data_IF_133378406482
#
_entry.id   IF_133378406482
#
_cell.length_a   1.000
_cell.length_b   1.000
_cell.length_c   1.000
_cell.angle_alpha   90.00
_cell.angle_beta   90.00
_cell.angle_gamma   90.00
#
_symmetry.space_group_name_H-M   'P 1'
#
loop_
_entity.id
_entity.type
_entity.pdbx_description
1 polymer ?
#
# COMPACT_ATOMS: atom_id res chain seq x y z
N UNK A 1 -22.96 -13.78 56.13
CA UNK A 1 -22.02 -14.49 54.88
C UNK A 1 -20.82 -13.61 54.86
N UNK A 2 -19.61 -14.14 55.34
CA UNK A 2 -18.24 -13.03 55.83
C UNK A 2 -17.95 -13.05 54.30
N UNK A 3 -17.46 -11.91 53.76
CA UNK A 3 -16.88 -11.81 52.38
C UNK A 3 -15.41 -11.84 53.10
N UNK A 4 -14.86 -12.89 52.49
CA UNK A 4 -13.53 -13.37 52.38
C UNK A 4 -12.36 -12.33 51.67
N UNK A 5 -11.86 -10.85 52.09
CA UNK A 5 -11.23 -9.99 51.58
C UNK A 5 -9.99 -10.65 51.06
N UNK A 6 -9.93 -10.75 50.29
CA UNK A 6 -8.45 -11.75 49.45
C UNK A 6 -7.41 -10.45 49.45
N UNK A 7 -6.45 -10.29 50.31
CA UNK A 7 -5.15 -9.22 50.44
C UNK A 7 -4.11 -9.94 49.22
N UNK A 8 -4.36 -9.31 48.03
CA UNK A 8 -3.37 -9.53 47.12
C UNK A 8 -1.76 -9.29 47.62
N UNK A 9 -0.70 -10.00 47.46
CA UNK A 9 0.04 -9.27 48.01
C UNK A 9 0.67 -7.65 47.30
N UNK A 10 1.35 -6.93 47.82
CA UNK A 10 1.33 -5.54 47.27
C UNK A 10 2.48 -5.44 46.16
N UNK A 11 2.66 -5.26 45.47
CA UNK A 11 3.62 -5.47 44.51
C UNK A 11 4.83 -4.79 44.97
N UNK A 12 5.89 -4.87 45.19
CA UNK A 12 7.26 -3.60 45.74
C UNK A 12 7.05 -2.40 44.55
N UNK A 13 6.95 -1.60 45.38
CA UNK A 13 7.51 -0.21 44.90
C UNK A 13 8.52 0.23 43.86
N UNK A 14 8.25 0.31 42.85
CA UNK A 14 9.76 0.66 41.97
C UNK A 14 11.11 1.63 42.27
N UNK A 15 12.01 0.87 42.53
CA UNK A 15 13.09 1.60 43.18
C UNK A 15 13.33 3.18 42.85
N UNK A 16 12.55 3.98 41.44
CA UNK A 16 12.81 4.85 41.02
C UNK A 16 11.79 5.91 41.76
N UNK A 17 10.90 5.24 42.03
CA UNK A 17 9.86 6.10 43.44
C UNK A 17 10.40 6.33 44.83
N UNK A 18 11.03 5.36 45.19
CA UNK A 18 11.82 5.48 46.36
C UNK A 18 13.01 6.63 46.51
N UNK A 19 13.30 7.22 45.03
CA UNK A 19 14.36 8.32 45.21
C UNK A 19 13.23 9.61 46.21
N UNK A 20 14.48 10.38 46.75
CA UNK A 20 13.87 11.67 46.24
C UNK A 20 13.63 12.33 45.17
N UNK A 21 12.64 13.74 45.77
CA UNK A 21 12.01 14.43 44.78
C UNK A 21 13.48 15.29 43.68
N UNK A 22 14.15 15.56 44.60
CA UNK A 22 15.51 16.59 44.27
C UNK A 22 16.48 15.66 43.53
N UNK A 23 16.69 14.00 44.18
CA UNK A 23 16.82 13.43 42.55
C UNK A 23 16.55 13.11 41.13
N UNK A 24 15.05 13.04 41.39
CA UNK A 24 13.83 12.67 40.36
C UNK A 24 14.45 14.21 39.53
N UNK A 25 14.30 15.32 40.09
CA UNK A 25 14.09 16.31 39.41
C UNK A 25 15.97 16.86 39.00
N UNK A 26 16.85 16.01 39.30
CA UNK A 26 18.08 16.26 39.01
C UNK A 26 18.24 15.15 37.44
N UNK A 27 17.82 14.18 37.29
CA UNK A 27 17.58 13.28 36.62
C UNK A 27 16.82 13.65 34.98
N UNK A 28 15.41 14.46 35.68
CA UNK A 28 14.60 15.34 34.53
C UNK A 28 15.51 16.25 33.68
N UNK A 29 16.33 17.03 34.54
CA UNK A 29 17.51 18.41 34.40
C UNK A 29 18.45 17.53 33.19
N UNK A 30 19.08 16.73 33.34
CA UNK A 30 20.01 15.74 32.80
C UNK A 30 19.21 15.21 31.05
N UNK A 31 17.90 15.04 31.24
CA UNK A 31 17.31 14.56 30.35
C UNK A 31 16.69 15.65 29.07
N UNK A 32 16.93 17.09 29.97
CA UNK A 32 16.56 18.56 29.45
C UNK A 32 17.17 18.70 27.99
N UNK A 33 18.26 17.68 27.49
CA UNK A 33 18.42 17.86 26.02
C UNK A 33 17.64 16.57 25.28
N UNK A 34 16.65 16.07 25.69
CA UNK A 34 15.92 15.18 25.12
C UNK A 34 14.51 15.22 25.57
N UNK A 35 13.79 16.58 25.41
CA UNK A 35 12.47 17.15 25.91
C UNK A 35 11.30 15.84 26.18
N UNK A 36 11.60 15.32 25.04
CA UNK A 36 10.02 13.87 24.26
C UNK A 36 10.78 12.96 25.75
N UNK A 37 12.18 12.50 26.33
CA UNK A 37 12.65 11.98 27.28
C UNK A 37 12.22 12.11 29.14
N UNK A 38 11.67 13.51 28.78
CA UNK A 38 10.98 13.99 30.07
C UNK A 38 9.70 13.61 29.81
N UNK A 39 8.97 13.50 29.17
CA UNK A 39 7.59 13.04 28.98
C UNK A 39 7.58 11.71 28.80
N UNK A 40 8.16 11.07 28.61
CA UNK A 40 8.34 9.43 28.56
C UNK A 40 8.30 8.74 30.10
N UNK A 41 9.27 9.64 30.51
CA UNK A 41 9.45 9.70 32.25
C UNK A 41 8.22 10.02 33.06
N UNK A 42 7.66 11.13 32.70
CA UNK A 42 6.67 11.89 33.10
C UNK A 42 5.44 10.32 33.47
N UNK A 43 4.94 9.82 31.89
CA UNK A 43 4.12 9.19 31.54
C UNK A 43 4.03 7.95 32.30
N UNK A 44 5.26 7.52 33.20
CA UNK A 44 5.02 6.21 33.80
C UNK A 44 4.44 6.18 34.92
N UNK A 45 3.82 7.22 35.45
CA UNK A 45 3.17 7.16 36.51
C UNK A 45 2.74 8.74 37.02
N UNK A 46 1.27 8.45 38.11
CA UNK A 46 0.89 9.71 38.09
C UNK A 46 1.71 10.47 38.86
N UNK A 47 2.44 10.15 40.32
CA UNK A 47 3.72 11.05 40.86
C UNK A 47 4.47 11.79 40.06
N UNK A 48 5.42 10.91 39.20
CA UNK A 48 6.16 11.50 38.12
C UNK A 48 5.48 12.37 37.26
N UNK A 49 4.49 12.38 37.06
CA UNK A 49 3.83 13.25 36.31
C UNK A 49 3.69 14.43 37.04
N UNK A 50 2.60 14.89 38.16
CA UNK A 50 3.01 15.60 39.07
C UNK A 50 4.18 16.55 39.43
N UNK A 51 5.23 15.27 39.89
CA UNK A 51 6.78 16.09 39.67
C UNK A 51 7.31 16.57 38.51
N UNK A 52 6.70 16.15 37.78
CA UNK A 52 7.06 17.00 36.32
C UNK A 52 6.00 17.72 35.39
N UNK A 53 5.38 17.77 35.94
CA UNK A 53 4.58 18.46 35.09
C UNK A 53 4.78 19.75 34.62
N UNK A 54 5.64 20.49 35.48
CA UNK A 54 5.97 21.90 34.56
C UNK A 54 6.92 22.05 33.54
N UNK A 55 7.80 21.04 33.78
CA UNK A 55 8.96 20.37 32.45
C UNK A 55 8.19 19.73 30.97
N UNK A 56 6.57 19.22 31.73
CA UNK A 56 5.81 18.93 30.64
C UNK A 56 4.78 20.08 29.75
N UNK A 57 4.45 20.84 30.77
CA UNK A 57 3.88 22.32 30.15
C UNK A 57 4.57 23.37 29.20
N UNK A 58 6.00 22.97 29.31
CA UNK A 58 7.25 23.74 28.64
C UNK A 58 7.44 23.36 27.26
N UNK A 59 6.65 22.11 26.98
CA UNK A 59 7.09 21.56 25.63
C UNK A 59 6.11 21.91 24.38
N UNK A 60 6.36 22.54 23.64
CA UNK A 60 6.49 22.86 22.38
C UNK A 60 5.80 22.15 21.50
N UNK A 61 4.54 22.14 20.45
CA UNK A 61 4.28 21.13 19.78
C UNK A 61 4.57 20.52 18.90
N UNK A 62 5.82 21.11 18.90
CA UNK A 62 7.31 20.64 17.55
C UNK A 62 7.71 19.37 18.40
N UNK A 63 7.44 19.21 19.62
CA UNK A 63 8.12 17.72 20.26
C UNK A 63 6.82 16.52 19.86
N UNK A 64 5.84 16.96 19.49
CA UNK A 64 4.41 16.20 20.21
C UNK A 64 4.76 15.06 18.72
N UNK A 65 5.12 15.17 17.43
CA UNK A 65 5.55 14.03 16.85
C UNK A 65 6.11 12.94 17.35
N UNK A 66 7.98 13.60 17.59
CA UNK A 66 8.68 12.61 17.89
C UNK A 66 8.28 11.80 19.50
N UNK A 67 7.55 12.75 20.06
CA UNK A 67 6.63 11.31 21.51
C UNK A 67 6.02 10.64 20.73
N UNK A 68 4.77 10.77 20.09
CA UNK A 68 4.16 9.67 19.50
C UNK A 68 4.38 9.20 18.21
N UNK A 69 5.66 8.95 17.69
CA UNK A 69 6.35 8.46 16.75
C UNK A 69 7.29 6.88 18.27
N UNK A 70 7.66 7.47 19.27
CA UNK A 70 8.16 6.76 20.08
C UNK A 70 6.86 5.95 21.10
N UNK A 71 5.79 6.66 21.58
CA UNK A 71 4.48 5.66 21.89
C UNK A 71 4.07 4.91 21.11
N UNK A 72 4.25 5.32 19.35
CA UNK A 72 3.66 4.09 18.53
C UNK A 72 4.91 2.99 18.81
N UNK A 73 6.47 3.08 18.72
CA UNK A 73 7.33 2.22 19.43
C UNK A 73 6.91 1.20 20.46
N UNK A 74 6.71 2.06 21.47
CA UNK A 74 6.12 1.17 22.44
C UNK A 74 4.80 0.36 22.58
N UNK A 75 3.65 1.32 22.07
CA UNK A 75 2.48 0.77 22.18
C UNK A 75 2.10 0.26 20.95
N UNK A 76 3.18 0.16 20.43
CA UNK A 76 2.85 -0.73 18.99
C UNK A 76 2.06 -2.03 18.60
N UNK A 77 1.28 -2.55 19.69
CA UNK A 77 0.71 -3.91 19.34
C UNK A 77 -0.72 -3.43 19.58
N UNK A 78 -0.79 -1.81 19.45
CA UNK A 78 -2.73 -1.51 19.41
C UNK A 78 -2.45 -0.25 18.56
N UNK A 79 -1.93 0.61 18.62
CA UNK A 79 -1.64 2.24 18.42
C UNK A 79 -0.46 2.29 17.02
N UNK A 80 -0.78 3.04 16.45
CA UNK A 80 0.27 3.56 15.47
C UNK A 80 0.14 5.63 15.30
N UNK A 81 1.43 5.77 14.66
CA UNK A 81 1.37 7.30 14.55
C UNK A 81 1.15 7.57 13.28
N UNK A 82 -0.54 8.64 13.01
CA UNK A 82 -0.98 8.92 11.71
C UNK A 82 0.00 10.55 11.50
N UNK A 83 0.62 10.45 10.36
CA UNK A 83 1.32 11.55 10.18
C UNK A 83 0.36 12.87 9.58
N UNK A 84 -0.84 12.15 8.94
CA UNK A 84 -1.81 13.09 8.86
C UNK A 84 -2.62 13.87 9.97
N UNK A 85 -2.93 13.66 10.86
CA UNK A 85 -3.50 14.14 12.13
C UNK A 85 -2.59 14.29 13.38
N UNK A 86 -1.63 13.98 13.23
CA UNK A 86 -0.69 13.62 14.71
C UNK A 86 -0.93 13.25 15.84
N UNK A 87 -1.71 12.25 15.49
CA UNK A 87 -2.45 11.26 16.33
C UNK A 87 -2.23 9.66 16.18
N UNK A 88 -2.13 9.09 17.75
CA UNK A 88 -2.26 7.94 17.61
C UNK A 88 -3.52 7.20 17.50
N UNK A 89 -3.66 6.28 16.61
CA UNK A 89 -4.88 5.96 16.34
C UNK A 89 -4.68 3.85 16.65
N UNK A 90 -5.89 3.33 16.72
CA UNK A 90 -6.18 2.13 17.08
C UNK A 90 -6.18 1.47 15.90
N UNK A 91 -5.15 0.38 15.79
CA UNK A 91 -5.09 -0.73 14.97
C UNK A 91 -5.89 -1.91 15.07
N UNK A 92 -6.24 -2.93 14.26
CA UNK A 92 -6.19 -4.00 14.28
C UNK A 92 -5.59 -5.42 13.27
N UNK A 93 -5.39 -6.72 13.68
CA UNK A 93 -4.40 -7.45 12.98
C UNK A 93 -5.53 -8.24 11.91
N UNK A 94 -6.56 -7.55 11.70
CA UNK A 94 -7.73 -7.68 11.11
C UNK A 94 -7.61 -6.39 9.55
N UNK A 95 -6.98 -5.80 9.75
CA UNK A 95 -6.95 -4.63 8.58
C UNK A 95 -6.08 -5.36 7.78
N UNK A 96 -6.78 -5.10 6.36
CA UNK A 96 -6.39 -5.48 4.92
C UNK A 96 -6.96 -5.04 3.83
N UNK A 97 -5.94 -4.38 3.10
CA UNK A 97 -6.04 -4.11 1.83
C UNK A 97 -7.52 -4.28 0.84
N UNK A 98 -7.74 -5.42 1.22
CA UNK A 98 -9.33 -6.15 0.33
C UNK A 98 -10.54 -5.51 1.26
N UNK A 99 -10.25 -5.00 2.25
CA UNK A 99 -11.41 -4.18 3.48
C UNK A 99 -11.49 -3.05 3.46
N UNK A 100 -11.59 -2.43 2.42
CA UNK A 100 -11.29 -0.86 2.64
C UNK A 100 -12.39 -0.44 3.39
N UNK A 101 -13.95 -0.39 3.62
CA UNK A 101 -15.18 -0.30 4.25
C UNK A 101 -14.50 0.13 5.68
N UNK A 102 -13.85 -1.41 6.33
CA UNK A 102 -13.84 -1.36 7.81
C UNK A 102 -12.62 -0.29 8.21
N UNK A 103 -11.47 -0.12 7.02
CA UNK A 103 -10.55 0.65 7.92
C UNK A 103 -10.88 1.97 7.72
N UNK A 104 -12.16 2.31 6.80
CA UNK A 104 -12.74 3.88 6.05
C UNK A 104 -13.64 4.37 7.29
N UNK A 105 -14.40 3.18 7.50
CA UNK A 105 -15.56 3.29 8.99
C UNK A 105 -14.80 3.54 10.19
N UNK A 106 -13.67 2.60 10.44
CA UNK A 106 -12.90 2.82 11.77
C UNK A 106 -13.04 4.27 11.77
N UNK A 107 -12.53 4.69 10.72
CA UNK A 107 -11.63 6.27 10.88
C UNK A 107 -12.64 7.83 10.76
N UNK A 108 -13.47 7.59 9.56
CA UNK A 108 -14.51 8.30 9.49
C UNK A 108 -15.27 8.99 10.51
N UNK A 109 -15.66 8.13 11.65
CA UNK A 109 -16.53 7.61 12.89
C UNK A 109 -15.64 8.63 13.78
N UNK A 110 -14.27 9.31 13.54
CA UNK A 110 -13.43 9.29 14.57
C UNK A 110 -12.55 11.22 14.25
N UNK A 111 -12.68 11.28 13.16
CA UNK A 111 -12.21 12.67 13.17
C UNK A 111 -12.32 12.70 11.36
N UNK A 112 -13.09 13.68 11.11
CA UNK A 112 -13.29 14.01 9.45
C UNK A 112 -11.98 14.93 9.01
N UNK A 113 -10.88 15.04 9.66
CA UNK A 113 -9.88 16.03 9.30
C UNK A 113 -8.75 14.11 9.03
N UNK A 114 -8.32 13.31 9.41
CA UNK A 114 -7.46 12.30 9.19
C UNK A 114 -7.98 11.68 7.71
N UNK A 115 -8.48 12.59 6.46
CA UNK A 115 -8.47 12.00 5.22
C UNK A 115 -7.04 11.12 4.78
N UNK A 116 -7.53 9.65 4.83
CA UNK A 116 -6.31 8.70 4.68
C UNK A 116 -5.58 9.01 3.04
N UNK A 117 -4.73 9.98 3.32
CA UNK A 117 -3.22 10.06 3.00
C UNK A 117 -2.94 8.98 1.42
N UNK A 118 -3.21 9.93 0.08
CA UNK A 118 -2.38 8.53 -0.85
C UNK A 118 -3.17 6.79 -0.65
N UNK A 119 -4.11 6.17 -1.48
CA UNK A 119 -4.04 5.19 -1.73
C UNK A 119 -3.29 4.43 -3.25
N UNK A 120 -2.62 3.57 -3.03
CA UNK A 120 -2.20 3.05 -4.00
C UNK A 120 -2.86 1.84 -4.58
N UNK A 121 -3.56 1.87 -5.37
CA UNK A 121 -4.83 1.04 -6.12
C UNK A 121 -4.04 0.48 -7.51
N UNK A 122 -3.62 -0.20 -7.70
CA UNK A 122 -2.63 -1.02 -8.63
C UNK A 122 -3.64 -1.07 -10.15
N UNK A 123 -4.97 -1.32 -9.57
CA UNK A 123 -5.95 -1.24 -10.21
C UNK A 123 -7.31 -0.76 -9.93
N UNK A 124 -7.66 0.44 -10.67
CA UNK A 124 -8.93 0.95 -10.48
C UNK A 124 -10.29 0.81 -9.80
N UNK A 125 -10.25 -0.68 -10.47
CA UNK A 125 -11.57 -1.30 -10.34
C UNK A 125 -11.62 -2.64 -9.56
N UNK A 126 -10.39 -2.88 -8.71
CA UNK A 126 -9.89 -3.82 -7.71
C UNK A 126 -10.32 -3.54 -6.59
N UNK A 127 -11.29 -4.11 -5.53
CA UNK A 127 -11.12 -4.22 -4.22
C UNK A 127 -10.00 -4.17 -3.25
N UNK A 128 -8.96 -4.44 -4.27
CA UNK A 128 -7.24 -3.86 -3.22
C UNK A 128 -7.18 -2.74 -3.16
N UNK A 129 -7.32 -1.88 -2.20
CA UNK A 129 -6.89 -0.86 -1.88
C UNK A 129 -5.47 -0.43 -0.77
N UNK A 130 -4.23 -0.10 -0.91
CA UNK A 130 -3.26 -0.38 -0.25
C UNK A 130 -3.59 0.90 0.33
N UNK A 131 -3.68 1.50 1.30
CA UNK A 131 -3.67 2.67 1.94
C UNK A 131 -2.37 2.96 2.48
N UNK A 132 -1.18 4.09 3.24
CA UNK A 132 -0.41 4.36 3.42
C UNK A 132 -0.33 3.71 4.82
N UNK A 133 -0.93 3.81 5.78
CA UNK A 133 -1.01 2.64 6.96
C UNK A 133 -0.83 1.85 7.00
N UNK A 134 -1.05 0.59 5.69
CA UNK A 134 -1.30 -0.81 5.83
C UNK A 134 0.11 -0.60 5.83
N UNK A 135 0.71 -0.06 4.70
CA UNK A 135 2.41 -0.22 4.73
C UNK A 135 3.76 0.21 5.93
N UNK A 136 2.78 0.79 6.40
CA UNK A 136 3.56 1.89 7.82
C UNK A 136 3.69 0.74 8.66
N UNK A 137 2.24 0.02 8.78
CA UNK A 137 2.34 -1.24 10.02
C UNK A 137 2.83 -2.49 9.70
N UNK A 138 2.72 -2.44 8.78
CA UNK A 138 3.93 -3.62 7.72
C UNK A 138 5.55 -3.42 8.32
N UNK A 139 5.63 -2.18 7.92
CA UNK A 139 6.79 -2.06 8.48
C UNK A 139 7.18 -1.31 10.11
N UNK A 140 6.38 -1.16 10.68
CA UNK A 140 6.65 -1.43 11.91
C UNK A 140 6.42 -2.62 12.51
N UNK A 141 6.06 -3.68 11.93
CA UNK A 141 5.93 -5.34 12.35
C UNK A 141 7.34 -5.65 12.01
N UNK A 142 7.98 -5.28 11.29
CA UNK A 142 9.34 -5.94 10.76
C UNK A 142 10.53 -4.61 12.06
N UNK A 143 10.73 -3.48 12.14
CA UNK A 143 11.51 -2.54 12.67
C UNK A 143 10.95 -3.08 14.21
N UNK A 144 10.22 -3.00 15.10
CA UNK A 144 9.68 -3.56 15.90
C UNK A 144 9.03 -4.59 17.06
N UNK A 145 9.06 -5.81 15.82
CA UNK A 145 9.17 -6.98 16.11
C UNK A 145 7.21 -7.70 16.13
N UNK A 146 7.13 -8.66 15.92
CA UNK A 146 5.95 -9.43 15.33
C UNK A 146 4.11 -8.54 16.39
N UNK A 147 4.12 -8.19 17.74
CA UNK A 147 2.72 -7.81 18.11
C UNK A 147 2.86 -6.35 17.66
N UNK A 148 3.76 -5.61 16.83
CA UNK A 148 3.86 -4.38 16.52
C UNK A 148 3.75 -3.86 15.30
N UNK A 149 2.44 -4.37 14.68
CA UNK A 149 1.94 -3.80 13.50
C UNK A 149 0.82 -5.20 12.61
N UNK A 150 1.22 -5.15 11.24
CA UNK A 150 0.62 -6.61 10.27
C UNK A 150 1.80 -7.27 9.82
N UNK A 151 1.15 -8.59 9.95
CA UNK A 151 2.12 -9.81 9.05
C UNK A 151 1.75 -9.15 7.28
N UNK A 152 3.56 -9.71 6.92
CA UNK A 152 3.25 -9.11 4.90
C UNK A 152 2.36 -9.84 4.43
N UNK A 153 1.61 -11.47 4.85
CA UNK A 153 0.82 -12.34 4.88
C UNK A 153 -0.77 -11.30 4.47
N UNK A 154 -0.93 -10.21 5.43
CA UNK A 154 -2.14 -9.34 4.97
C UNK A 154 -1.79 -8.61 3.53
N UNK A 155 -0.82 -8.70 3.37
CA UNK A 155 -1.29 -8.59 1.47
C UNK A 155 -1.25 -9.12 0.19
N UNK A 156 -1.11 -10.88 0.96
CA UNK A 156 -0.96 -11.75 -0.11
C UNK A 156 -2.14 -12.38 -0.41
N UNK A 157 -3.19 -11.73 -0.03
CA UNK A 157 -4.76 -12.47 -0.77
C UNK A 157 -4.84 -12.23 -2.43
N UNK A 158 -5.32 -13.55 -2.76
CA UNK A 158 -5.58 -13.31 -4.42
C UNK A 158 -6.86 -12.68 -3.84
N UNK A 159 -7.11 -11.61 -5.54
CA UNK A 159 -8.55 -11.20 -5.88
C UNK A 159 -8.62 -11.32 -7.03
N UNK A 160 -9.96 -12.03 -7.36
CA UNK A 160 -10.64 -11.24 -8.81
C UNK A 160 -10.97 -10.03 -9.09
N UNK A 161 -10.40 -9.18 -10.40
CA UNK A 161 -10.80 -7.53 -10.43
C UNK A 161 -11.74 -7.91 -11.53
N UNK A 162 -12.78 -7.51 -11.53
CA UNK A 162 -13.57 -7.33 -12.66
C UNK A 162 -12.74 -6.39 -13.62
N UNK A 163 -13.08 -6.90 -14.90
CA UNK A 163 -13.13 -6.06 -16.00
C UNK A 163 -14.25 -5.40 -16.20
N UNK A 164 -14.18 -4.82 -17.07
CA UNK A 164 -15.44 -3.59 -17.54
C UNK A 164 -16.72 -4.55 -17.59
N UNK A 165 -17.59 -3.83 -17.17
CA UNK A 165 -19.09 -4.22 -16.78
C UNK A 165 -19.74 -5.44 -17.79
N UNK A 166 -19.26 -5.19 -18.96
CA UNK A 166 -20.11 -5.09 -20.24
C UNK A 166 -19.47 -6.91 -20.62
N UNK A 167 -18.43 -7.74 -20.22
CA UNK A 167 -17.68 -9.02 -21.02
C UNK A 167 -17.53 -10.07 -19.52
N UNK A 168 -17.63 -9.46 -18.36
CA UNK A 168 -17.54 -10.22 -16.86
C UNK A 168 -16.45 -11.41 -16.92
N UNK A 169 -15.18 -11.03 -17.74
CA UNK A 169 -13.62 -11.27 -18.05
C UNK A 169 -13.18 -10.65 -16.32
N UNK A 170 -12.64 -11.42 -15.75
CA UNK A 170 -11.76 -10.78 -14.73
C UNK A 170 -10.71 -11.66 -14.57
N UNK A 171 -9.95 -10.65 -14.08
CA UNK A 171 -8.26 -11.11 -14.15
C UNK A 171 -8.03 -11.40 -12.17
N UNK A 172 -7.30 -12.68 -12.53
CA UNK A 172 -6.71 -13.12 -11.08
C UNK A 172 -5.32 -11.85 -11.05
N UNK A 173 -5.89 -11.74 -9.70
CA UNK A 173 -4.38 -10.94 -9.07
C UNK A 173 -4.10 -11.56 -7.85
N UNK A 174 -3.08 -11.80 -8.31
CA UNK A 174 -1.75 -12.62 -7.09
C UNK A 174 -0.98 -11.73 -6.30
N UNK A 175 -1.29 -10.71 -4.98
CA UNK A 175 -0.12 -9.63 -4.55
C UNK A 175 0.50 -10.90 -3.66
N UNK A 176 2.46 -10.65 -3.56
CA UNK A 176 2.88 -10.63 -2.79
C UNK A 176 3.54 -9.20 -2.55
N UNK A 177 4.26 -9.47 -1.17
CA UNK A 177 4.88 -8.27 -0.46
C UNK A 177 6.32 -9.16 0.39
N UNK A 178 6.96 -8.41 0.31
CA UNK A 178 8.40 -8.46 1.09
C UNK A 178 9.47 -7.40 1.38
N UNK A 179 10.42 -7.59 2.27
CA UNK A 179 11.21 -6.62 2.66
C UNK A 179 12.59 -6.88 2.23
N UNK A 180 12.86 -5.92 1.62
CA UNK A 180 14.54 -5.82 1.32
C UNK A 180 15.35 -4.52 1.48
N UNK A 181 16.46 -4.66 2.03
CA UNK A 181 17.13 -3.67 3.11
C UNK A 181 16.46 -2.50 3.51
N UNK A 182 15.53 -3.17 4.38
CA UNK A 182 14.41 -1.92 5.05
C UNK A 182 13.44 -1.23 4.55
N UNK A 183 13.63 -1.59 3.28
CA UNK A 183 12.22 -0.67 1.95
C UNK A 183 10.86 -2.40 1.58
N UNK A 184 10.17 -1.71 1.62
CA UNK A 184 8.84 -2.49 1.52
C UNK A 184 8.40 -2.87 0.08
N UNK A 185 8.54 -3.85 -0.81
CA UNK A 185 8.18 -4.09 -2.12
C UNK A 185 6.46 -4.53 -2.04
N UNK A 186 6.06 -4.59 -3.21
CA UNK A 186 5.10 -5.40 -3.69
C UNK A 186 5.27 -5.94 -4.70
N UNK A 187 4.59 -7.36 -5.27
CA UNK A 187 4.83 -7.55 -6.77
C UNK A 187 3.14 -7.97 -6.85
N UNK A 188 2.47 -7.75 -7.57
CA UNK A 188 1.30 -8.61 -8.31
C UNK A 188 1.28 -8.95 -9.33
N UNK A 189 1.00 -10.35 -9.65
CA UNK A 189 1.07 -11.13 -10.95
C UNK A 189 -0.82 -10.91 -11.26
N UNK A 190 -0.78 -10.28 -12.56
CA UNK A 190 -2.23 -10.42 -13.00
C UNK A 190 -2.19 -11.18 -14.25
N UNK A 191 -3.15 -11.94 -14.24
CA UNK A 191 -3.71 -13.02 -15.15
C UNK A 191 -4.78 -12.98 -15.71
N UNK A 192 -5.06 -12.76 -16.93
CA UNK A 192 -5.83 -12.64 -17.85
C UNK A 192 -5.90 -13.78 -18.88
N UNK A 193 -7.28 -14.55 -18.82
CA UNK A 193 -7.27 -15.53 -19.91
C UNK A 193 -8.31 -15.88 -20.89
N UNK A 194 -8.64 -15.94 -21.85
CA UNK A 194 -9.48 -16.23 -22.86
C UNK A 194 -9.24 -16.63 -23.81
N UNK A 195 -10.79 -16.71 -24.96
CA UNK A 195 -10.43 -16.62 -26.65
C UNK A 195 -10.11 -15.17 -27.14
N UNK A 196 -9.45 -15.32 -28.04
CA UNK A 196 -8.72 -14.14 -28.68
C UNK A 196 -9.27 -13.06 -28.51
N UNK A 197 -10.22 -13.23 -29.13
CA UNK A 197 -11.35 -11.71 -29.43
C UNK A 197 -12.14 -11.27 -28.35
N UNK A 198 -12.36 -12.41 -27.32
CA UNK A 198 -13.32 -11.59 -25.62
C UNK A 198 -11.84 -11.00 -25.10
N UNK A 199 -10.37 -11.59 -24.96
CA UNK A 199 -9.45 -11.11 -24.22
C UNK A 199 -9.23 -10.01 -24.96
N UNK A 200 -9.11 -9.80 -26.21
CA UNK A 200 -8.47 -8.58 -26.81
C UNK A 200 -9.74 -7.48 -26.50
N UNK A 201 -10.97 -7.46 -26.39
CA UNK A 201 -12.10 -6.82 -25.89
C UNK A 201 -11.63 -6.19 -24.43
N UNK A 202 -11.51 -6.95 -23.95
CA UNK A 202 -11.40 -6.92 -22.13
C UNK A 202 -10.17 -5.86 -22.29
N UNK A 203 -9.07 -6.19 -22.78
CA UNK A 203 -7.83 -5.52 -22.86
C UNK A 203 -7.81 -4.11 -23.16
N UNK A 204 -8.74 -3.69 -24.48
CA UNK A 204 -9.36 -2.73 -24.90
C UNK A 204 -10.11 -1.44 -24.33
N UNK A 205 -10.70 -1.95 -23.54
CA UNK A 205 -11.57 -1.18 -22.51
C UNK A 205 -10.92 -0.96 -21.41
N UNK A 206 -9.51 -0.92 -21.65
CA UNK A 206 -8.89 0.18 -20.63
C UNK A 206 -9.05 0.29 -19.29
N UNK A 207 -9.46 -0.70 -18.36
CA UNK A 207 -10.05 -0.26 -17.72
C UNK A 207 -8.42 -1.24 -16.11
N UNK A 208 -7.77 -1.56 -17.12
CA UNK A 208 -6.45 -2.53 -16.18
C UNK A 208 -5.20 -1.54 -16.00
N UNK A 209 -5.04 -1.20 -15.48
CA UNK A 209 -3.68 -0.88 -14.75
C UNK A 209 -2.65 -1.52 -14.21
N UNK A 210 -1.34 -1.19 -13.83
CA UNK A 210 -0.50 -2.10 -12.98
C UNK A 210 0.08 -0.77 -11.68
N UNK A 211 0.25 0.34 -12.57
CA UNK A 211 0.13 1.32 -11.54
C UNK A 211 -0.69 3.07 -12.21
N UNK A 212 -0.38 3.61 -11.33
CA UNK A 212 -1.32 4.93 -12.06
C UNK A 212 -1.11 5.28 -13.41
N UNK A 213 0.47 5.24 -13.98
CA UNK A 213 0.71 5.81 -14.99
C UNK A 213 0.75 4.99 -16.30
N UNK A 214 0.76 3.65 -16.18
CA UNK A 214 1.13 2.56 -16.82
C UNK A 214 -0.51 1.54 -16.76
N UNK A 215 -0.93 0.97 -17.83
CA UNK A 215 -2.34 0.83 -18.21
C UNK A 215 -1.99 -0.26 -19.52
N UNK A 216 -3.25 -1.58 -20.15
CA UNK A 216 -3.65 -2.29 -20.82
C UNK A 216 -3.87 -1.36 -22.55
N UNK A 217 -4.62 -0.12 -21.70
CA UNK A 217 -4.88 0.41 -22.93
C UNK A 217 -5.22 2.05 -22.42
N UNK A 218 -4.72 3.05 -22.83
CA UNK A 218 -5.10 4.44 -21.81
C UNK A 218 -6.34 4.85 -22.44
N UNK A 219 -7.12 4.47 -21.33
CA UNK A 219 -8.72 5.08 -20.86
C UNK A 219 -9.03 6.35 -21.31
N UNK A 220 -9.29 6.56 -22.24
CA UNK A 220 -9.85 7.87 -23.45
C UNK A 220 -10.80 8.33 -22.52
N UNK A 221 -10.91 9.91 -21.97
CA UNK A 221 -11.85 10.01 -20.82
C UNK A 221 -13.34 10.10 -21.43
N UNK A 222 -13.89 9.22 -21.35
CA UNK A 222 -15.45 9.48 -21.50
C UNK A 222 -15.81 9.87 -20.50
N UNK A 223 -16.64 11.01 -20.62
CA UNK A 223 -17.32 12.05 -19.57
C UNK A 223 -17.81 10.58 -18.58
N UNK A 224 -16.88 10.70 -17.15
CA UNK A 224 -18.39 10.23 -16.46
C UNK A 224 -18.88 11.00 -15.62
N UNK A 225 -20.19 10.54 -15.53
CA UNK A 225 -21.34 11.55 -15.23
C UNK A 225 -21.09 11.37 -13.60
N UNK A 226 -20.04 11.66 -12.80
CA UNK A 226 -20.03 11.82 -11.81
C UNK A 226 -18.60 13.08 -11.68
N UNK A 227 -18.43 13.64 -12.79
CA UNK A 227 -17.64 15.14 -12.73
C UNK A 227 -16.75 14.79 -11.98
N UNK A 228 -15.76 14.24 -11.65
CA UNK A 228 -14.47 13.26 -10.77
C UNK A 228 -13.66 13.03 -12.12
N UNK A 229 -12.85 14.41 -12.36
CA UNK A 229 -11.77 14.80 -13.13
C UNK A 229 -10.63 14.01 -13.00
N UNK A 230 -11.06 12.58 -13.98
CA UNK A 230 -9.76 11.70 -13.93
C UNK A 230 -8.78 12.11 -14.90
N UNK A 231 -8.73 13.41 -15.74
CA UNK A 231 -8.35 13.48 -16.90
C UNK A 231 -6.72 13.53 -16.89
N UNK A 232 -5.78 13.31 -16.47
CA UNK A 232 -4.57 13.51 -16.44
C UNK A 232 -3.62 12.41 -16.25
N UNK A 233 -3.79 10.91 -15.82
CA UNK A 233 -2.93 10.23 -14.82
C UNK A 233 -2.21 9.01 -15.75
N UNK A 234 -2.96 8.57 -16.91
CA UNK A 234 -2.95 7.53 -17.99
C UNK A 234 -1.80 8.08 -19.18
N UNK A 235 -0.24 7.51 -19.28
CA UNK A 235 0.46 8.30 -19.87
C UNK A 235 0.84 7.53 -20.69
N UNK A 236 0.69 5.86 -20.15
CA UNK A 236 1.58 4.88 -21.05
C UNK A 236 0.35 3.64 -21.04
N UNK A 237 0.65 3.15 -22.46
CA UNK A 237 -0.04 1.79 -23.14
C UNK A 237 1.56 0.60 -22.53
N UNK A 238 1.11 -0.28 -22.26
CA UNK A 238 1.80 -1.44 -22.47
C UNK A 238 2.36 -1.80 -24.11
N UNK A 239 3.44 -2.22 -24.22
CA UNK A 239 3.80 -2.22 -25.64
C UNK A 239 3.05 -3.32 -26.11
N UNK A 240 3.63 -4.21 -25.61
CA UNK A 240 2.91 -5.55 -26.19
C UNK A 240 1.38 -6.04 -26.05
N UNK A 241 0.65 -5.36 -25.63
CA UNK A 241 -0.41 -5.49 -25.92
C UNK A 241 -1.67 -4.24 -26.22
N UNK A 242 -0.25 -3.65 -27.26
CA UNK A 242 -0.84 -2.77 -28.61
C UNK A 242 -1.47 -4.15 -30.02
N UNK A 243 -2.70 -3.40 -30.21
CA UNK A 243 -3.15 -4.13 -31.70
C UNK A 243 -2.06 -4.08 -32.70
N UNK A 244 -1.79 -5.29 -33.26
CA UNK A 244 -1.21 -5.06 -34.61
C UNK A 244 -1.57 -3.72 -35.81
N UNK A 245 -2.50 -4.02 -36.05
CA UNK A 245 -2.58 -2.94 -37.13
C UNK A 245 -2.36 -1.37 -36.86
N UNK A 246 -1.95 -1.41 -35.58
CA UNK A 246 -1.44 0.08 -35.04
C UNK A 246 -0.27 0.35 -35.75
N UNK A 247 0.52 -0.47 -36.53
CA UNK A 247 1.60 -0.11 -36.58
C UNK A 247 1.64 -0.50 -37.89
N UNK A 248 0.89 -0.83 -38.84
CA UNK A 248 0.40 -0.75 -40.85
C UNK A 248 -0.98 -1.21 -41.37
N UNK A 249 -0.79 0.07 -41.95
CA UNK A 249 -1.78 -0.02 -42.73
C UNK A 249 -3.60 -0.51 -43.01
N UNK A 250 -4.16 0.28 -43.08
CA UNK A 250 -5.54 0.15 -42.19
C UNK A 250 -6.47 -0.19 -43.73
N UNK A 251 -7.37 -1.26 -43.86
CA UNK A 251 -7.73 -2.04 -45.22
C UNK A 251 -8.41 -3.12 -45.15
N UNK A 252 -7.98 -4.40 -43.92
CA UNK A 252 -8.95 -5.65 -43.92
C UNK A 252 -9.46 -5.87 -42.21
N UNK A 253 -10.37 -6.37 -41.97
CA UNK A 253 -10.11 -6.69 -40.47
C UNK A 253 -9.02 -8.07 -40.42
N UNK A 254 -9.34 -7.66 -39.01
CA UNK A 254 -8.20 -8.63 -38.54
C UNK A 254 -8.51 -10.05 -38.28
N UNK A 255 -7.84 -11.06 -38.69
CA UNK A 255 -7.79 -12.48 -38.21
C UNK A 255 -7.63 -12.56 -37.13
N UNK A 256 -8.95 -13.38 -36.41
CA UNK A 256 -8.51 -13.88 -34.90
C UNK A 256 -6.95 -14.03 -34.65
N UNK A 257 -6.42 -14.86 -35.43
CA UNK A 257 -5.09 -15.46 -35.14
C UNK A 257 -4.17 -14.44 -35.32
N UNK A 258 -4.39 -13.19 -34.99
CA UNK A 258 -3.54 -12.06 -35.34
C UNK A 258 -3.47 -10.92 -34.34
N UNK A 259 -4.60 -11.41 -33.37
CA UNK A 259 -5.00 -10.76 -32.20
C UNK A 259 -3.84 -10.22 -31.42
N UNK A 260 -2.97 -10.57 -31.30
CA UNK A 260 -1.87 -10.82 -30.06
C UNK A 260 -0.72 -11.50 -31.09
N UNK A 261 0.30 -10.80 -30.62
CA UNK A 261 1.96 -11.03 -30.52
C UNK A 261 2.43 -11.91 -29.30
N UNK A 262 2.85 -13.25 -29.60
CA UNK A 262 3.52 -14.11 -28.18
C UNK A 262 5.04 -13.12 -27.90
N UNK A 263 4.70 -13.16 -26.66
CA UNK A 263 6.00 -12.48 -26.36
C UNK A 263 6.33 -13.44 -24.68
N UNK A 264 7.81 -13.44 -24.47
CA UNK A 264 8.32 -14.70 -23.54
C UNK A 264 8.68 -13.26 -22.32
N UNK A 265 8.44 -12.97 -21.16
CA UNK A 265 9.35 -12.58 -20.29
C UNK A 265 10.17 -11.01 -20.59
N UNK A 266 8.90 -10.11 -21.24
CA UNK A 266 9.51 -8.75 -21.50
C UNK A 266 9.34 -8.08 -20.65
N UNK A 267 10.46 -7.71 -20.03
CA UNK A 267 11.10 -6.51 -19.06
C UNK A 267 10.83 -5.29 -19.54
N UNK A 268 9.96 -4.07 -18.27
CA UNK A 268 9.58 -2.95 -19.01
C UNK A 268 9.40 -2.23 -17.57
N UNK A 269 10.00 -0.66 -17.61
CA UNK A 269 9.72 -0.23 -16.56
C UNK A 269 8.59 1.53 -16.31
N UNK A 270 8.24 1.86 -15.52
CA UNK A 270 7.71 2.67 -15.30
C UNK A 270 8.36 4.24 -15.46
N UNK A 271 8.74 5.43 -15.91
CA UNK A 271 9.34 6.66 -15.92
C UNK A 271 8.93 7.55 -14.85
N UNK A 272 7.90 7.48 -14.42
CA UNK A 272 6.99 7.87 -13.45
C UNK A 272 7.18 7.74 -12.07
N UNK A 273 7.00 6.29 -11.57
CA UNK A 273 7.12 5.47 -10.63
C UNK A 273 7.97 4.65 -10.27
N UNK A 274 8.59 4.06 -9.11
CA UNK A 274 9.03 2.66 -9.13
C UNK A 274 8.45 1.97 -9.38
N UNK A 275 8.06 1.35 -10.41
CA UNK A 275 7.48 0.12 -11.11
C UNK A 275 8.29 -0.18 -12.03
N UNK A 276 8.54 -1.53 -12.35
CA UNK A 276 9.08 -2.63 -12.95
C UNK A 276 8.01 -3.39 -13.23
N UNK A 277 7.93 -4.13 -14.63
CA UNK A 277 7.17 -5.25 -15.14
C UNK A 277 7.43 -5.95 -16.06
N UNK A 278 7.11 -7.44 -16.01
CA UNK A 278 7.43 -8.35 -16.86
C UNK A 278 5.75 -8.47 -17.46
N UNK A 279 5.85 -8.74 -18.50
CA UNK A 279 4.91 -9.19 -19.54
C UNK A 279 5.19 -10.67 -20.77
N UNK A 280 4.25 -11.64 -19.91
CA UNK A 280 4.30 -12.90 -21.06
C UNK A 280 2.65 -13.06 -21.54
N UNK A 281 2.72 -12.98 -23.21
CA UNK A 281 1.76 -13.64 -24.13
C UNK A 281 1.90 -14.71 -24.58
N UNK A 282 1.12 -15.90 -24.16
CA UNK A 282 1.30 -17.26 -25.02
C UNK A 282 -0.07 -17.41 -25.22
N UNK A 283 -0.15 -18.70 -26.43
CA UNK A 283 -1.33 -19.77 -26.39
C UNK A 283 -0.94 -20.72 -25.60
N UNK A 284 -2.51 -20.88 -24.46
CA UNK A 284 -3.08 -21.94 -23.84
C UNK A 284 -4.20 -22.41 -24.09
N UNK A 285 -4.34 -23.38 -23.54
CA UNK A 285 -5.65 -24.21 -23.20
C UNK A 285 -6.39 -23.24 -22.09
N UNK A 286 -7.26 -22.29 -22.32
CA UNK A 286 -7.89 -21.60 -21.52
C UNK A 286 -9.64 -21.92 -20.78
N UNK A 287 -9.80 -21.19 -19.52
CA UNK A 287 -11.26 -21.75 -19.08
C UNK A 287 -12.02 -19.79 -19.00
N UNK A 288 -12.91 -20.23 -19.79
CA UNK A 288 -12.82 -18.74 -19.55
C UNK A 288 -13.80 -18.48 -18.58
N UNK A 289 -13.49 -17.81 -17.31
CA UNK A 289 -14.10 -17.32 -16.60
C UNK A 289 -15.29 -16.01 -16.78
N UNK A 290 -16.32 -16.23 -17.13
CA UNK A 290 -17.01 -15.42 -17.29
C UNK A 290 -18.35 -15.21 -16.01
N UNK A 291 -18.40 -13.93 -15.72
CA UNK A 291 -19.68 -13.79 -14.64
C UNK A 291 -21.35 -13.62 -15.12
N UNK A 292 -22.04 -13.99 -14.89
CA UNK A 292 -23.19 -14.36 -15.67
C UNK A 292 -24.48 -13.22 -15.06
N UNK A 293 -23.96 -12.47 -14.15
CA UNK A 293 -24.67 -11.31 -13.53
C UNK A 293 -24.07 -10.81 -11.93
N UNK A 294 -24.12 -9.29 -11.95
CA UNK A 294 -23.86 -8.70 -10.81
C UNK A 294 -24.33 -9.59 -9.57
N UNK A 295 -23.32 -9.70 -8.47
CA UNK A 295 -23.65 -10.66 -7.51
C UNK A 295 -23.74 -12.38 -7.48
N UNK A 296 -23.39 -12.58 -8.91
CA UNK A 296 -23.38 -13.90 -9.33
C UNK A 296 -22.22 -14.75 -8.91
N UNK A 297 -21.92 -16.32 -8.48
CA UNK A 297 -20.69 -16.72 -7.98
C UNK A 297 -19.79 -16.62 -9.27
N UNK A 298 -18.81 -17.18 -9.34
CA UNK A 298 -17.91 -17.47 -10.66
C UNK A 298 -18.28 -18.40 -10.82
N UNK A 299 -18.22 -18.80 -12.31
CA UNK A 299 -18.68 -19.99 -12.75
C UNK A 299 -17.27 -20.37 -13.50
N UNK A 300 -16.58 -21.53 -13.26
CA UNK A 300 -15.41 -22.16 -13.75
C UNK A 300 -15.69 -23.18 -14.66
N UNK A 301 -17.07 -23.57 -14.49
CA UNK A 301 -17.33 -25.07 -15.39
C UNK A 301 -17.83 -24.88 -16.35
N UNK A 302 -16.84 -24.04 -17.57
CA UNK A 302 -17.11 -24.00 -18.98
C UNK A 302 -15.64 -25.00 -19.28
N UNK A 303 -16.27 -25.31 -20.95
CA UNK A 303 -14.92 -26.27 -21.19
C UNK A 303 -13.97 -25.60 -21.96
N UNK A 304 -12.54 -26.10 -21.56
CA UNK A 304 -11.55 -25.43 -22.08
C UNK A 304 -11.33 -25.41 -23.71
N UNK A 305 -11.11 -24.09 -24.24
CA UNK A 305 -10.74 -23.92 -25.98
C UNK A 305 -9.36 -22.84 -25.98
N UNK A 306 -8.91 -23.73 -26.78
CA UNK A 306 -8.11 -22.91 -27.46
C UNK A 306 -8.04 -21.46 -27.53
N UNK A 307 -7.03 -20.94 -26.85
CA UNK A 307 -7.31 -19.11 -26.15
C UNK A 307 -5.65 -18.59 -26.06
N UNK A 308 -5.70 -17.62 -25.37
CA UNK A 308 -4.54 -16.52 -25.04
C UNK A 308 -4.64 -16.87 -23.52
N UNK A 309 -3.31 -16.79 -22.72
CA UNK A 309 -3.02 -16.03 -21.36
C UNK A 309 -1.94 -14.98 -21.55
N UNK A 310 -1.79 -13.44 -20.89
CA UNK A 310 -2.14 -12.76 -20.25
C UNK A 310 -1.37 -12.57 -19.36
N UNK A 311 -0.50 -13.01 -19.12
CA UNK A 311 0.30 -12.58 -17.34
C UNK A 311 1.22 -11.42 -17.26
N UNK A 312 0.78 -10.14 -16.47
CA UNK A 312 1.66 -9.06 -16.37
C UNK A 312 1.87 -9.53 -14.63
N UNK A 313 3.27 -9.05 -14.19
CA UNK A 313 3.71 -9.23 -13.30
C UNK A 313 4.63 -8.16 -12.53
N UNK A 314 3.84 -7.27 -11.92
CA UNK A 314 4.47 -5.74 -11.65
C UNK A 314 5.12 -5.91 -10.24
N UNK A 315 5.83 -4.80 -9.60
CA UNK A 315 7.36 -5.02 -9.01
C UNK A 315 6.72 -3.46 -8.76
N UNK A 316 6.68 -3.02 -7.57
CA UNK A 316 6.84 -1.72 -7.03
C UNK A 316 7.11 -1.58 -5.54
N UNK A 317 8.50 -0.74 -5.63
CA UNK A 317 9.03 -0.27 -4.48
C UNK A 317 8.13 0.87 -3.56
N UNK A 318 7.70 0.38 -2.46
CA UNK A 318 6.80 1.60 -1.63
C UNK A 318 7.77 2.10 -0.92
N UNK A 319 9.47 2.06 -1.11
CA UNK A 319 10.14 2.74 0.55
C UNK A 319 10.54 2.05 1.42
N UNK A 320 10.43 2.61 2.50
CA UNK A 320 10.50 3.03 3.64
C UNK A 320 8.95 2.92 5.11
N UNK A 321 8.44 3.62 4.04
CA UNK A 321 7.01 3.66 4.87
C UNK A 321 6.91 4.39 6.13
N UNK A 322 7.75 5.40 6.34
CA UNK A 322 7.89 6.45 7.38
C UNK A 322 7.33 7.35 6.95
N UNK A 323 7.32 8.38 5.99
CA UNK A 323 6.70 9.73 5.54
C UNK A 323 6.03 9.25 4.56
N UNK A 324 4.36 9.90 4.42
CA UNK A 324 3.65 9.67 3.40
C UNK A 324 3.95 10.89 2.53
N UNK A 325 5.11 11.45 2.69
CA UNK A 325 5.91 12.18 1.40
C UNK A 325 7.09 11.90 0.99
N UNK A 326 7.35 10.37 1.38
CA UNK A 326 8.31 10.10 0.49
C UNK A 326 7.95 9.52 -0.76
N UNK A 327 9.19 9.72 -1.90
CA UNK A 327 8.63 10.00 -3.32
C UNK A 327 8.33 8.61 -3.88
N UNK A 328 8.60 7.70 -3.11
CA UNK A 328 8.16 6.02 -3.84
C UNK A 328 6.67 6.08 -3.33
N UNK A 329 6.44 6.31 -2.46
CA UNK A 329 4.90 6.38 -2.12
C UNK A 329 4.19 7.32 -2.87
N UNK A 330 4.43 8.70 -2.43
CA UNK A 330 3.76 9.53 -3.50
C UNK A 330 3.48 9.40 -5.01
N UNK A 331 4.35 8.75 -5.82
CA UNK A 331 4.63 8.54 -7.20
C UNK A 331 3.79 7.20 -7.43
N UNK A 332 3.18 6.22 -6.25
CA UNK A 332 2.37 5.31 -6.73
C UNK A 332 0.91 5.67 -6.50
N UNK A 333 1.01 6.38 -5.41
CA UNK A 333 -0.54 6.63 -4.55
C UNK A 333 -1.70 7.66 -5.08
N UNK A 334 -0.72 8.59 -5.93
CA UNK A 334 -1.39 9.19 -6.61
C UNK A 334 -1.93 10.50 -6.11
N UNK A 335 -1.37 11.83 -5.96
CA UNK A 335 -1.14 13.39 -5.26
C UNK A 335 -2.79 13.79 -5.32
N UNK A 336 -3.45 13.35 -5.79
CA UNK A 336 -5.11 14.00 -5.94
C UNK A 336 -5.63 14.79 -5.17
N UNK A 337 -5.70 13.81 -4.05
CA UNK A 337 -6.17 14.20 -2.88
C UNK A 337 -5.48 15.56 -2.04
N UNK A 338 -4.16 15.88 -2.49
CA UNK A 338 -3.28 16.55 -1.62
C UNK A 338 -3.82 17.94 -1.67
N UNK A 339 -4.51 18.58 -0.67
CA UNK A 339 -4.75 19.75 -0.72
C UNK A 339 -3.21 20.68 -0.39
N UNK A 340 -2.12 20.22 -0.92
CA UNK A 340 -1.02 20.88 -1.19
C UNK A 340 -1.74 22.16 -2.20
N UNK A 341 -1.98 23.60 -1.86
CA UNK A 341 -1.95 24.58 -2.28
C UNK A 341 -0.90 24.57 -4.33
N UNK A 342 -1.30 25.16 -5.10
CA UNK A 342 -0.75 25.06 -6.25
C UNK A 342 0.61 25.01 -6.69
N UNK A 343 1.31 24.99 -5.51
CA UNK A 343 2.71 24.98 -5.14
C UNK A 343 3.01 23.43 -4.77
N UNK A 344 2.48 22.43 -4.46
CA UNK A 344 2.87 20.80 -3.96
C UNK A 344 3.03 20.46 -5.27
N UNK A 345 2.23 20.78 -5.93
CA UNK A 345 2.31 19.80 -7.35
C UNK A 345 3.57 19.88 -8.24
N UNK A 346 4.60 20.95 -7.80
CA UNK A 346 5.68 21.32 -8.93
C UNK A 346 6.65 20.58 -8.69
N UNK A 347 6.47 19.42 -7.56
CA UNK A 347 8.10 18.96 -6.92
C UNK A 347 8.02 17.12 -7.20
N UNK A 348 6.98 16.59 -8.24
CA UNK A 348 7.51 15.00 -9.00
C UNK A 348 8.17 15.68 -10.38
N UNK A 349 9.59 15.40 -9.94
CA UNK A 349 9.94 15.10 -11.48
C UNK A 349 10.04 14.09 -12.25
N UNK A 350 9.14 12.67 -11.52
CA UNK A 350 9.37 11.76 -11.80
C UNK A 350 10.06 10.28 -11.56
N UNK A 351 10.41 9.62 -12.03
CA UNK A 351 11.13 8.22 -11.75
C UNK A 351 12.79 9.07 -11.57
N UNK A 352 13.72 9.00 -11.15
CA UNK A 352 15.25 9.53 -11.37
C UNK A 352 15.96 7.98 -12.06
N UNK A 353 15.83 8.13 -13.37
CA UNK A 353 16.43 6.99 -13.77
C UNK A 353 17.80 6.68 -13.74
N UNK A 354 18.96 7.65 -13.27
CA UNK A 354 20.04 7.62 -12.56
C UNK A 354 19.97 6.44 -11.11
N UNK A 355 19.10 6.93 -10.45
CA UNK A 355 18.90 6.44 -9.13
C UNK A 355 17.97 4.71 -9.21
N UNK A 356 17.06 4.95 -10.23
CA UNK A 356 16.32 3.87 -10.41
C UNK A 356 16.13 3.78 -11.86
N UNK A 357 17.88 2.57 -12.60
CA UNK A 357 17.49 2.18 -13.83
C UNK A 357 16.15 1.45 -13.86
N UNK A 358 15.99 1.02 -15.60
CA UNK A 358 14.84 -0.12 -15.68
C UNK A 358 15.53 -1.04 -15.28
N UNK A 359 14.31 -1.76 -14.70
CA UNK A 359 14.94 -2.90 -13.71
C UNK A 359 15.57 -3.54 -12.46
N UNK A 360 15.51 -2.19 -11.88
CA UNK A 360 16.13 -1.34 -10.73
C UNK A 360 15.09 -2.38 -9.22
N UNK A 361 13.75 -2.42 -9.62
CA UNK A 361 13.13 -3.25 -8.85
C UNK A 361 12.76 -4.46 -8.53
N UNK A 362 12.96 -5.21 -10.19
CA UNK A 362 13.21 -6.31 -10.52
C UNK A 362 14.24 -6.97 -10.05
N UNK A 363 15.66 -6.24 -9.91
CA UNK A 363 16.72 -6.67 -9.48
C UNK A 363 16.89 -6.98 -7.76
N UNK A 364 16.05 -5.91 -7.41
CA UNK A 364 15.85 -5.88 -5.68
C UNK A 364 15.59 -6.67 -5.25
N UNK A 365 13.78 -6.74 -5.96
CA UNK A 365 13.19 -8.33 -6.24
C UNK A 365 13.76 -9.55 -6.31
N UNK A 366 15.11 -9.66 -6.87
CA UNK A 366 15.79 -11.24 -7.08
C UNK A 366 16.44 -11.30 -5.98
N UNK A 367 17.11 -10.43 -5.91
CA UNK A 367 18.01 -10.65 -4.58
C UNK A 367 17.90 -10.58 -3.05
N UNK A 368 16.82 -10.53 -3.07
CA UNK A 368 16.16 -10.86 -1.55
C UNK A 368 16.51 -10.56 -0.50
N UNK A 369 16.40 -10.66 0.85
CA UNK A 369 16.95 -10.75 2.02
C UNK A 369 17.74 -11.68 2.40
N UNK A 370 18.94 -11.94 1.73
CA UNK A 370 20.01 -12.94 2.43
C UNK A 370 20.43 -13.06 3.74
N UNK A 371 19.89 -12.31 4.14
CA UNK A 371 20.06 -12.15 5.88
C UNK A 371 18.95 -13.06 6.55
N UNK A 372 17.82 -13.51 6.55
CA UNK A 372 16.95 -13.83 6.93
C UNK A 372 17.16 -15.86 7.28
N UNK A 373 18.34 -16.22 6.39
CA UNK A 373 18.81 -17.28 7.16
C UNK A 373 19.78 -17.14 8.67
N UNK A 374 20.05 -16.44 9.25
CA UNK A 374 21.03 -16.19 10.35
C UNK A 374 20.99 -15.68 11.52
N UNK A 375 19.04 -16.08 11.61
CA UNK A 375 18.49 -15.55 13.08
C UNK A 375 17.86 -16.53 13.70
#
# INVERSE_FOLDING_TARGET
MGQLISHTPTSPTPPLLNLPLEIILAIASRLSSSPVSIVALSLTCKSLFAALECHVANLGAEYREDLLLLLEKDLGARFFYCSTCRQLHRFTSRFTPLDPCRTFYYWYGQNSSCNLWGSFLPNTVSPYTLWYVHARLVMNRYLYGPPKGLPLESFARPAWVAGSLDLGLRWLQTPSARIVQGELLIRFSHTLEGRASILRHAIDQGEYKICRHVATDPFKPAWTSLGLFMTDLMKHRIPELRKPEEEGNHGTEPDESLLFRPCRELSRSCTECSTDYVVTIERAEVREVVKQSWGAKLDFSGPFADGWRVTIVAYHQLGRCRDPDDWEWLSLSGGDNIKFGADGRRKYSGRDMALYPPGSIIRKWEAGDSRLGAM
#
